data_IF_756187794793
#
_entry.id   IF_756187794793
#
_cell.length_a   1.000
_cell.length_b   1.000
_cell.length_c   1.000
_cell.angle_alpha   90.00
_cell.angle_beta   90.00
_cell.angle_gamma   90.00
#
_symmetry.space_group_name_H-M   'P 1'
#
loop_
_entity.id
_entity.type
_entity.pdbx_description
1 polymer ?
#
# COMPACT_ATOMS: atom_id res chain seq x y z
N UNK A 1 -15.54 26.45 5.37
CA UNK A 1 -15.41 25.13 4.65
C UNK A 1 -14.24 24.96 4.32
N UNK A 2 -13.36 24.53 5.85
CA UNK A 2 -12.12 23.79 5.42
C UNK A 2 -12.34 22.05 5.54
N UNK A 3 -13.04 21.28 4.49
CA UNK A 3 -12.62 19.72 4.90
C UNK A 3 -12.06 19.68 5.17
N UNK A 4 -10.95 19.44 6.28
CA UNK A 4 -9.91 18.92 6.27
C UNK A 4 -9.97 17.00 5.72
N UNK A 5 -9.18 17.01 4.01
CA UNK A 5 -9.24 15.89 3.55
C UNK A 5 -8.54 15.11 4.75
N UNK A 6 -8.82 14.45 5.65
CA UNK A 6 -7.83 13.80 6.40
C UNK A 6 -7.55 12.60 5.54
N UNK A 7 -6.70 13.20 4.28
CA UNK A 7 -6.16 11.89 3.52
C UNK A 7 -5.74 10.69 4.43
N UNK A 8 -6.46 9.96 3.94
CA UNK A 8 -6.21 8.38 4.54
C UNK A 8 -5.12 8.04 4.64
N UNK A 9 -4.09 8.28 5.35
CA UNK A 9 -2.68 7.79 5.86
C UNK A 9 -2.78 6.51 6.42
N UNK A 10 -2.16 5.66 5.90
CA UNK A 10 -1.80 4.31 5.99
C UNK A 10 -0.45 4.05 6.23
N UNK A 11 0.17 3.42 7.43
CA UNK A 11 0.88 3.11 7.48
C UNK A 11 2.02 1.76 6.59
N UNK A 12 2.95 1.87 5.94
CA UNK A 12 3.90 0.80 5.17
C UNK A 12 3.98 -0.18 6.10
N UNK A 13 3.34 -1.53 6.02
CA UNK A 13 3.95 -2.76 6.63
C UNK A 13 5.50 -3.46 7.17
N UNK A 14 5.86 -2.39 6.13
CA UNK A 14 7.36 -3.20 6.18
C UNK A 14 8.37 -2.16 6.45
N UNK A 15 8.37 -0.67 5.87
CA UNK A 15 9.25 0.12 6.57
C UNK A 15 8.28 1.17 7.49
N UNK A 16 6.92 1.09 7.78
CA UNK A 16 6.30 2.16 8.22
C UNK A 16 5.97 3.43 8.25
N UNK A 17 6.57 3.68 6.59
CA UNK A 17 6.04 5.26 6.23
C UNK A 17 5.15 5.35 5.97
N UNK A 18 3.99 6.52 6.18
CA UNK A 18 3.16 7.14 6.14
C UNK A 18 2.87 7.30 4.48
N UNK A 19 1.90 6.19 4.12
CA UNK A 19 1.65 6.89 2.85
C UNK A 19 -0.18 6.90 2.37
N UNK A 20 -0.07 7.72 1.19
CA UNK A 20 -1.79 7.53 1.00
C UNK A 20 -1.64 6.96 -0.18
N UNK A 21 -2.84 5.20 -0.31
CA UNK A 21 -2.24 4.14 -1.01
C UNK A 21 -3.34 4.87 -2.18
N UNK A 22 -4.52 5.71 -2.27
CA UNK A 22 -5.18 6.41 -3.71
C UNK A 22 -3.85 7.29 -3.95
N UNK A 23 -2.65 8.08 -3.32
CA UNK A 23 -2.01 9.15 -3.88
C UNK A 23 -0.64 8.68 -4.61
N UNK A 24 0.55 7.75 -3.18
CA UNK A 24 1.39 7.03 -3.44
C UNK A 24 2.04 5.35 -3.89
N UNK A 25 0.54 5.65 -4.66
CA UNK A 25 0.67 4.36 -5.68
C UNK A 25 0.86 3.05 -4.89
N UNK A 26 0.09 3.11 -3.27
CA UNK A 26 0.14 2.16 -1.80
C UNK A 26 -0.43 0.55 -2.64
N UNK A 27 0.03 -0.63 -2.53
CA UNK A 27 -0.70 -1.44 -2.24
C UNK A 27 -1.63 -1.83 -1.28
N UNK A 28 -2.73 -1.85 -1.10
CA UNK A 28 -3.86 -2.27 0.23
C UNK A 28 -3.72 -3.82 -0.38
N UNK A 29 -3.45 -5.04 1.31
CA UNK A 29 -3.42 -6.06 1.28
C UNK A 29 -4.29 -5.81 2.43
N UNK A 30 -4.96 -7.05 2.59
CA UNK A 30 -5.94 -7.59 3.72
C UNK A 30 -6.83 -6.40 4.11
N UNK A 31 -7.03 -5.95 5.23
CA UNK A 31 -8.04 -5.62 5.53
C UNK A 31 -7.69 -4.11 5.85
N UNK A 32 -6.46 -4.04 6.78
CA UNK A 32 -6.23 -2.51 7.47
C UNK A 32 -4.65 -2.44 6.71
N UNK A 33 -3.94 -3.25 6.25
CA UNK A 33 -2.51 -3.61 5.96
C UNK A 33 -2.54 -2.59 4.54
N UNK A 34 -1.12 -1.56 4.31
CA UNK A 34 -0.79 -1.59 2.86
C UNK A 34 0.44 -1.56 2.77
N UNK A 35 0.95 -1.12 1.73
CA UNK A 35 2.66 -1.71 1.22
C UNK A 35 3.01 0.10 0.18
N UNK A 36 4.64 0.84 1.07
CA UNK A 36 4.40 2.10 0.24
C UNK A 36 4.87 1.18 -1.49
N UNK A 37 5.03 1.98 -2.15
CA UNK A 37 5.30 1.71 -3.99
C UNK A 37 7.00 0.86 -3.41
N UNK A 38 7.70 1.61 -3.19
CA UNK A 38 9.06 1.14 -2.84
C UNK A 38 9.06 -0.03 -2.22
N UNK A 39 8.54 -0.46 -0.85
CA UNK A 39 8.23 -1.91 -0.40
C UNK A 39 7.75 -2.91 -1.30
N UNK A 40 6.41 -2.28 -2.26
CA UNK A 40 6.50 -3.34 -3.16
C UNK A 40 6.51 -3.85 -4.22
N UNK A 41 7.45 -2.88 -5.01
CA UNK A 41 8.50 -3.38 -6.05
C UNK A 41 9.79 -4.06 -5.62
N UNK A 42 9.97 -3.57 -4.10
CA UNK A 42 10.97 -4.80 -3.43
C UNK A 42 10.85 -6.20 -3.14
N UNK A 43 9.09 -6.39 -3.06
CA UNK A 43 8.57 -7.38 -2.59
C UNK A 43 8.06 -8.48 -4.04
N UNK A 44 8.69 -7.66 -5.52
CA UNK A 44 8.39 -8.41 -6.64
C UNK A 44 7.11 -7.27 -7.03
N UNK A 45 5.97 -6.87 -6.44
CA UNK A 45 5.15 -6.19 -7.50
C UNK A 45 5.97 -5.56 -8.74
N UNK A 46 5.02 -5.45 -9.42
CA UNK A 46 4.98 -4.79 -11.03
C UNK A 46 4.05 -3.84 -11.02
N UNK A 47 4.50 -2.62 -11.17
CA UNK A 47 3.90 -1.49 -11.37
C UNK A 47 3.60 -1.06 -13.29
N UNK A 48 1.91 -1.01 -13.74
CA UNK A 48 2.25 -0.36 -14.86
C UNK A 48 2.24 0.77 -14.97
N UNK A 49 3.00 1.86 -15.30
CA UNK A 49 3.49 3.35 -15.44
C UNK A 49 2.04 3.79 -16.44
N UNK A 50 2.03 2.86 -17.27
CA UNK A 50 0.80 3.68 -18.18
C UNK A 50 -0.33 3.56 -17.97
N UNK A 51 -0.85 2.38 -17.56
CA UNK A 51 -2.31 2.24 -16.65
C UNK A 51 -2.53 2.70 -15.56
N UNK A 52 -1.42 2.87 -14.79
CA UNK A 52 -1.61 3.36 -13.60
C UNK A 52 -1.88 2.33 -12.34
N UNK A 53 -1.57 1.27 -12.74
CA UNK A 53 -2.15 0.09 -11.56
C UNK A 53 -1.06 -1.02 -11.83
N UNK A 54 -1.21 -1.62 -10.71
CA UNK A 54 -0.30 -3.19 -10.38
C UNK A 54 -0.87 -4.36 -11.31
N UNK A 55 0.39 -4.63 -12.09
CA UNK A 55 0.41 -5.82 -13.46
C UNK A 55 0.40 -7.13 -12.23
N UNK A 56 1.68 -7.21 -11.42
CA UNK A 56 1.63 -7.87 -10.40
C UNK A 56 1.57 -7.52 -9.04
N UNK A 57 0.84 -8.50 -7.65
CA UNK A 57 0.75 -7.95 -7.18
C UNK A 57 1.82 -8.48 -6.00
N UNK A 58 2.46 -7.32 -5.68
CA UNK A 58 4.19 -8.02 -4.15
C UNK A 58 3.87 -9.10 -3.48
N UNK A 59 4.69 -9.59 -3.15
CA UNK A 59 4.89 -11.04 -2.06
C UNK A 59 4.27 -10.34 -0.95
N UNK A 60 2.90 -10.74 -0.37
CA UNK A 60 3.02 -10.15 0.92
C UNK A 60 2.22 -11.56 1.99
N UNK A 61 2.90 -12.34 1.51
CA UNK A 61 2.74 -13.90 2.39
C UNK A 61 3.13 -14.09 3.93
N UNK A 62 4.15 -12.88 3.45
CA UNK A 62 5.14 -13.43 4.86
C UNK A 62 5.06 -11.76 5.63
N UNK A 63 3.72 -11.24 5.69
CA UNK A 63 3.76 -9.52 6.03
C UNK A 63 2.45 -10.51 7.24
N UNK A 64 2.32 -9.78 8.57
CA UNK A 64 1.23 -9.99 9.09
C UNK A 64 -0.33 -9.06 8.55
N UNK A 65 -0.65 -10.21 8.25
CA UNK A 65 -2.04 -9.73 7.71
C UNK A 65 -2.75 -10.12 9.16
N UNK A 66 -3.04 -8.64 9.64
CA UNK A 66 -4.21 -8.22 10.62
C UNK A 66 -5.15 -9.31 10.22
N UNK A 67 -5.28 -10.60 10.69
CA UNK A 67 -6.20 -11.80 11.18
C UNK A 67 -6.82 -11.31 12.07
N UNK A 68 -7.76 -10.15 12.29
CA UNK A 68 -8.56 -10.05 13.14
C UNK A 68 -9.08 -11.55 14.00
N UNK A 69 -8.79 -11.68 15.16
CA UNK A 69 -9.12 -12.68 16.08
C UNK A 69 -10.40 -12.57 16.59
#
# INVERSE_FOLDING_TARGET
MHRSEAEDLVLCAVCSAEISVSRDRGFAFGSESALCFGCALDRGGVWDELHDTWLEAPDVRDLPLEEGG
#
